data_IF_657794940428
#
_entry.id   IF_657794940428
#
_cell.length_a   1.000
_cell.length_b   1.000
_cell.length_c   1.000
_cell.angle_alpha   90.00
_cell.angle_beta   90.00
_cell.angle_gamma   90.00
#
_symmetry.space_group_name_H-M   'P 1'
#
loop_
_entity.id
_entity.type
_entity.pdbx_description
1 polymer ?
#
# COMPACT_ATOMS: atom_id res chain seq x y z
N UNK A 1 -4.18 -18.22 -2.49
CA UNK A 1 -3.35 -17.07 -3.62
C UNK A 1 -1.81 -17.93 -3.11
N UNK A 2 -1.34 -18.37 -4.40
CA UNK A 2 -0.03 -19.09 -4.47
C UNK A 2 1.05 -17.90 -4.06
N UNK A 3 2.45 -17.75 -3.24
CA UNK A 3 3.62 -17.05 -3.48
C UNK A 3 4.19 -17.09 -5.45
N UNK A 4 4.53 -16.30 -5.97
CA UNK A 4 4.77 -16.17 -7.21
C UNK A 4 6.02 -16.48 -7.36
N UNK A 5 6.56 -17.32 -7.74
CA UNK A 5 7.95 -17.51 -8.18
C UNK A 5 8.76 -17.82 -9.65
N UNK A 6 9.81 -16.99 -9.96
CA UNK A 6 10.33 -17.41 -11.07
C UNK A 6 10.32 -18.54 -11.83
N UNK A 7 10.08 -18.98 -12.85
CA UNK A 7 9.97 -19.92 -13.63
C UNK A 7 10.60 -20.01 -15.46
N UNK A 8 10.51 -21.04 -16.16
CA UNK A 8 10.60 -20.70 -17.46
C UNK A 8 9.35 -19.66 -18.51
N UNK A 9 8.29 -20.05 -17.77
CA UNK A 9 6.69 -19.11 -18.26
C UNK A 9 6.08 -18.56 -17.19
N UNK A 10 6.91 -17.92 -16.38
CA UNK A 10 6.88 -17.28 -15.05
C UNK A 10 7.62 -15.71 -14.97
N UNK A 11 7.48 -14.97 -15.50
CA UNK A 11 8.12 -13.63 -15.03
C UNK A 11 7.78 -13.10 -13.92
N UNK A 12 9.20 -12.97 -12.74
CA UNK A 12 9.17 -12.06 -11.70
C UNK A 12 9.99 -10.52 -11.55
N UNK A 13 9.30 -9.99 -10.97
CA UNK A 13 9.81 -8.80 -11.02
C UNK A 13 9.97 -7.81 -9.44
N UNK A 14 10.63 -7.73 -9.00
CA UNK A 14 10.16 -7.03 -7.80
C UNK A 14 10.61 -5.54 -8.02
N UNK A 15 9.95 -4.92 -7.34
CA UNK A 15 9.77 -3.47 -7.17
C UNK A 15 10.50 -2.83 -6.13
N UNK A 16 10.85 -3.61 -5.54
CA UNK A 16 11.99 -3.09 -4.02
C UNK A 16 12.34 -2.11 -4.60
N UNK A 17 12.80 -1.26 -3.62
CA UNK A 17 14.11 -0.18 -4.21
C UNK A 17 13.34 1.07 -3.59
N UNK A 18 13.68 2.49 -4.29
CA UNK A 18 13.77 3.64 -3.90
C UNK A 18 12.16 4.27 -4.91
N UNK A 19 11.24 4.39 -3.95
CA UNK A 19 10.19 5.03 -4.76
C UNK A 19 9.78 6.50 -4.48
N UNK A 20 9.36 7.79 -5.51
CA UNK A 20 8.95 8.85 -5.05
C UNK A 20 7.74 8.84 -3.81
N UNK A 21 7.53 9.63 -2.88
CA UNK A 21 7.17 9.77 -1.57
C UNK A 21 6.51 10.98 -1.25
N UNK A 22 5.10 11.30 -0.64
CA UNK A 22 4.73 12.24 -0.41
C UNK A 22 3.94 12.15 0.71
N UNK A 23 4.22 13.14 2.01
CA UNK A 23 2.65 12.59 2.67
C UNK A 23 1.31 13.68 2.32
N UNK A 24 0.31 13.13 2.59
CA UNK A 24 -0.85 14.51 2.08
C UNK A 24 -1.16 15.13 3.24
N UNK A 25 -1.05 16.45 2.94
CA UNK A 25 -1.77 17.72 3.60
C UNK A 25 -3.08 18.07 3.27
N UNK A 26 -3.62 16.59 2.87
CA UNK A 26 -5.42 16.83 2.27
C UNK A 26 -5.74 17.38 1.28
N UNK A 27 -4.58 17.21 0.44
CA UNK A 27 -5.14 17.80 -0.71
C UNK A 27 -4.87 16.45 -2.45
N UNK A 28 -4.24 15.30 -2.32
CA UNK A 28 -3.74 14.41 -2.75
C UNK A 28 -4.81 13.59 -3.28
N UNK A 29 -6.17 13.90 -3.06
CA UNK A 29 -6.94 13.40 -3.80
C UNK A 29 -7.47 14.71 -4.74
N UNK A 30 -7.61 15.74 -4.40
CA UNK A 30 -8.55 17.24 -4.86
C UNK A 30 -7.23 17.72 -6.15
N UNK A 31 -6.07 17.20 -5.90
CA UNK A 31 -4.95 17.61 -7.28
C UNK A 31 -4.49 16.81 -7.60
N UNK A 32 -4.99 15.23 -7.61
CA UNK A 32 -5.20 14.30 -8.42
C UNK A 32 -3.53 14.32 -8.51
N UNK A 33 -3.29 13.87 -7.67
CA UNK A 33 -1.77 13.08 -7.40
C UNK A 33 -1.41 11.99 -7.64
N UNK A 34 -2.37 11.25 -8.16
CA UNK A 34 -2.09 10.07 -8.77
C UNK A 34 -2.11 9.72 -10.39
N UNK A 35 -2.49 11.07 -10.68
CA UNK A 35 -2.73 11.07 -12.72
C UNK A 35 -1.37 11.82 -12.65
N UNK A 36 -0.38 12.04 -12.58
CA UNK A 36 0.74 12.70 -12.53
C UNK A 36 1.87 12.72 -11.33
N UNK A 37 3.44 12.51 -12.32
CA UNK A 37 4.57 12.46 -11.04
C UNK A 37 4.24 13.68 -10.45
N UNK A 38 4.67 12.98 -8.85
CA UNK A 38 4.48 13.89 -7.87
C UNK A 38 5.18 15.09 -7.57
N UNK A 39 4.84 16.11 -7.63
CA UNK A 39 5.86 17.55 -7.31
C UNK A 39 6.47 17.62 -5.65
N UNK A 40 7.39 18.15 -6.05
CA UNK A 40 8.25 17.95 -4.25
C UNK A 40 7.85 16.96 -3.45
N UNK A 41 8.16 16.00 -4.04
CA UNK A 41 8.34 14.53 -3.71
C UNK A 41 9.52 14.04 -2.72
N UNK A 42 9.66 13.52 -1.86
CA UNK A 42 10.48 12.69 -1.18
C UNK A 42 10.79 11.44 -1.65
N UNK A 43 11.59 11.05 -0.94
CA UNK A 43 11.80 9.63 -1.15
C UNK A 43 11.95 8.55 -0.05
N UNK A 44 11.24 7.47 -0.84
CA UNK A 44 11.05 6.37 0.27
C UNK A 44 11.63 4.77 -0.22
N UNK A 45 12.28 4.03 0.23
CA UNK A 45 12.45 2.78 0.60
C UNK A 45 11.33 1.79 0.39
N UNK A 46 10.95 0.46 -0.04
CA UNK A 46 9.75 -0.17 -0.09
C UNK A 46 10.15 -1.55 -0.45
N UNK A 47 10.53 -2.28 0.53
CA UNK A 47 9.35 -2.34 1.73
C UNK A 47 10.03 -1.46 2.84
N UNK A 48 9.35 -0.88 3.45
CA UNK A 48 9.42 -0.33 4.77
C UNK A 48 8.27 0.85 5.29
N UNK A 49 8.45 0.87 6.79
CA UNK A 49 7.76 1.59 7.53
C UNK A 49 7.90 2.75 7.07
N UNK A 50 7.46 4.29 6.38
CA UNK A 50 8.05 5.60 6.63
C UNK A 50 8.28 6.16 7.69
N UNK A 51 7.21 5.99 8.45
CA UNK A 51 7.53 6.80 10.48
C UNK A 51 8.28 6.22 11.23
N UNK A 52 8.55 5.27 11.12
CA UNK A 52 10.15 4.83 11.66
C UNK A 52 11.42 5.60 10.86
N UNK A 53 11.46 4.86 9.39
CA UNK A 53 12.52 5.72 9.05
C UNK A 53 12.94 6.88 8.77
N UNK A 54 11.74 7.68 8.71
CA UNK A 54 11.92 9.17 8.56
C UNK A 54 12.29 10.32 10.05
N UNK A 55 13.17 11.26 10.07
CA UNK A 55 13.59 11.75 11.47
C UNK A 55 12.41 12.84 11.09
N UNK A 56 11.92 13.41 12.08
CA UNK A 56 10.65 14.48 12.51
C UNK A 56 9.06 13.95 12.51
N UNK A 57 8.65 14.52 13.65
CA UNK A 57 7.77 14.60 13.99
C UNK A 57 6.09 14.08 13.14
N UNK A 58 6.39 15.03 12.01
CA UNK A 58 5.52 15.12 10.77
C UNK A 58 5.58 13.76 9.68
N UNK A 59 6.32 12.87 10.03
CA UNK A 59 6.64 11.27 9.39
C UNK A 59 6.01 10.74 10.50
N UNK A 60 6.53 10.54 11.68
CA UNK A 60 6.35 9.55 12.44
C UNK A 60 4.53 9.84 13.04
N UNK A 61 4.32 11.22 13.66
CA UNK A 61 2.29 11.27 14.35
C UNK A 61 1.80 11.48 12.74
N UNK A 62 2.19 11.31 11.51
CA UNK A 62 1.43 11.86 10.40
C UNK A 62 0.21 10.59 10.47
N UNK A 63 -1.37 11.02 10.28
CA UNK A 63 -2.28 10.90 10.50
C UNK A 63 -2.88 10.98 8.91
N UNK A 64 -3.17 9.65 8.21
CA UNK A 64 -4.52 10.30 7.04
C UNK A 64 -3.00 9.18 5.86
N UNK A 65 -3.13 9.99 5.22
CA UNK A 65 -3.07 9.62 3.70
C UNK A 65 -1.72 9.86 2.92
N UNK A 66 -0.84 8.63 2.53
CA UNK A 66 0.51 9.09 1.94
C UNK A 66 0.55 8.43 0.85
N UNK A 67 1.38 9.11 -0.36
CA UNK A 67 1.27 8.33 -1.99
C UNK A 67 2.87 8.01 -2.24
N UNK A 68 2.82 6.93 -2.70
CA UNK A 68 4.38 6.46 -3.16
C UNK A 68 3.71 6.14 -4.69
N UNK A 69 4.69 6.62 -5.41
CA UNK A 69 5.04 6.55 -7.15
C UNK A 69 6.37 6.09 -7.50
N UNK A 70 5.80 5.41 -8.70
CA UNK A 70 6.83 5.01 -9.52
C UNK A 70 6.78 4.37 -10.62
N UNK A 71 8.03 4.56 -11.89
CA UNK A 71 7.33 4.30 -12.70
C UNK A 71 7.71 2.45 -13.28
N UNK A 72 6.95 1.81 -13.51
CA UNK A 72 7.14 0.83 -14.29
C UNK A 72 6.86 0.51 -15.81
N UNK A 73 7.60 -0.52 -16.11
CA UNK A 73 7.51 -0.89 -17.35
C UNK A 73 7.50 -2.54 -17.72
N UNK A 74 6.56 -3.14 -18.74
CA UNK A 74 5.96 -4.40 -18.44
C UNK A 74 6.70 -4.54 -20.21
N UNK A 75 7.70 -5.62 -20.38
CA UNK A 75 8.37 -6.50 -21.37
C UNK A 75 7.27 -6.69 -21.73
N UNK A 76 7.76 -6.62 -23.64
CA UNK A 76 6.21 -6.74 -25.14
C UNK A 76 6.08 -8.31 -24.93
N UNK A 77 7.33 -8.89 -24.67
CA UNK A 77 6.83 -10.35 -24.72
C UNK A 77 6.68 -11.32 -23.90
N UNK A 78 6.04 -10.31 -22.76
CA UNK A 78 4.92 -11.01 -21.62
C UNK A 78 3.80 -10.36 -21.52
N UNK A 79 3.32 -9.29 -22.75
CA UNK A 79 1.63 -8.81 -22.66
C UNK A 79 0.78 -9.91 -23.07
N UNK A 80 1.45 -10.98 -23.74
CA UNK A 80 0.01 -11.83 -24.00
C UNK A 80 -0.23 -12.44 -22.97
N UNK A 81 0.87 -12.56 -21.32
CA UNK A 81 0.47 -13.11 -20.66
C UNK A 81 -0.64 -12.63 -19.45
N UNK A 82 -1.08 -13.23 -18.45
CA UNK A 82 -2.12 -12.81 -17.61
C UNK A 82 -0.40 -12.06 -16.60
N UNK A 83 -0.57 -10.62 -16.35
CA UNK A 83 0.39 -9.92 -15.48
C UNK A 83 -0.72 -9.03 -14.18
N UNK A 84 0.20 -9.43 -13.22
CA UNK A 84 -0.54 -8.99 -11.79
C UNK A 84 0.65 -8.40 -11.06
N UNK A 85 0.21 -7.26 -10.42
CA UNK A 85 0.20 -6.53 -9.16
C UNK A 85 0.64 -7.48 -8.01
N UNK A 86 1.03 -7.69 -7.17
CA UNK A 86 0.84 -8.11 -5.71
C UNK A 86 1.66 -7.20 -4.92
N UNK A 87 0.90 -6.33 -3.80
CA UNK A 87 1.44 -6.04 -2.78
C UNK A 87 1.31 -7.35 -1.55
N UNK A 88 2.76 -7.32 -1.29
CA UNK A 88 2.71 -8.37 0.13
C UNK A 88 2.19 -8.07 1.30
N UNK A 89 2.37 -6.29 1.63
CA UNK A 89 1.14 -5.96 2.75
C UNK A 89 1.60 -4.31 2.60
N UNK A 90 0.31 -3.52 3.01
CA UNK A 90 0.17 -2.46 3.00
C UNK A 90 -0.83 -1.84 4.03
N UNK A 91 0.02 -1.10 5.01
CA UNK A 91 -0.81 -0.95 6.19
C UNK A 91 -1.07 0.76 6.24
N UNK A 92 -2.64 0.68 6.35
CA UNK A 92 -3.44 -0.30 6.51
C UNK A 92 -4.28 -0.35 5.47
N UNK A 93 -4.65 0.56 4.47
CA UNK A 93 -5.79 0.96 3.69
C UNK A 93 -5.07 0.95 2.37
N UNK A 94 -5.53 0.45 1.08
CA UNK A 94 -4.10 1.01 -0.19
C UNK A 94 -5.25 1.31 -1.37
N UNK A 95 -5.20 2.13 -1.80
CA UNK A 95 -5.33 2.36 -2.68
C UNK A 95 -4.43 1.83 -4.31
N UNK A 96 -4.62 1.29 -5.31
CA UNK A 96 -3.82 1.17 -6.24
C UNK A 96 -4.82 2.20 -7.54
N UNK A 97 -3.23 2.68 -8.23
CA UNK A 97 -3.75 3.67 -9.50
C UNK A 97 -2.58 3.30 -10.61
N UNK A 98 -2.88 3.36 -11.78
CA UNK A 98 -2.06 2.70 -12.81
C UNK A 98 -2.59 4.36 -13.92
N UNK A 99 -1.77 4.59 -14.03
CA UNK A 99 -1.85 5.75 -15.43
C UNK A 99 -2.90 6.57 -14.84
N UNK A 100 -3.34 7.01 -13.49
CA UNK A 100 -4.17 7.91 -12.80
C UNK A 100 -5.68 7.25 -12.78
N UNK A 101 -5.61 5.87 -13.29
CA UNK A 101 -7.27 4.99 -12.80
C UNK A 101 -7.05 4.22 -11.91
N UNK A 102 -7.91 4.41 -11.12
CA UNK A 102 -8.08 3.57 -9.53
C UNK A 102 -8.32 1.78 -10.08
N UNK A 103 -7.63 0.77 -10.10
CA UNK A 103 -7.73 -0.49 -10.22
C UNK A 103 -7.22 -1.41 -8.78
N UNK A 104 -7.46 -0.67 -7.52
CA UNK A 104 -7.49 -1.81 -6.56
C UNK A 104 -8.15 -1.01 -5.83
N UNK A 105 -8.92 -1.70 -4.74
CA UNK A 105 -8.58 -1.00 -3.40
C UNK A 105 -8.67 -2.35 -2.31
N UNK A 106 -7.79 -2.53 -1.30
CA UNK A 106 -7.72 -3.44 -0.26
C UNK A 106 -7.60 -2.12 0.91
N UNK A 107 -8.41 -2.95 2.15
CA UNK A 107 -8.30 -2.88 3.43
C UNK A 107 -7.67 -4.29 4.19
N UNK A 108 -6.44 -4.30 5.36
CA UNK A 108 -6.21 -5.28 5.77
C UNK A 108 -4.76 -5.36 5.12
N UNK A 109 -3.78 -4.75 6.10
CA UNK A 109 -2.38 -4.08 6.61
C UNK A 109 -1.30 -5.03 6.41
N UNK A 110 -2.18 -6.47 6.87
CA UNK A 110 -0.96 -7.46 6.79
C UNK A 110 -1.22 -9.14 5.91
N UNK A 111 -2.26 -9.08 5.24
CA UNK A 111 -2.44 -9.92 4.07
C UNK A 111 -2.06 -9.14 2.68
N UNK A 112 -1.64 -10.00 1.90
CA UNK A 112 -1.31 -9.85 0.67
C UNK A 112 -2.40 -9.69 -0.20
N UNK A 113 -2.44 -8.99 -0.86
CA UNK A 113 -3.48 -8.77 -2.33
C UNK A 113 -2.80 -8.59 -3.50
N UNK A 114 -3.55 -8.84 -4.75
CA UNK A 114 -3.45 -8.89 -5.99
C UNK A 114 -4.42 -7.97 -7.19
N UNK A 115 -4.12 -7.34 -7.79
CA UNK A 115 -4.43 -6.89 -9.10
C UNK A 115 -3.83 -6.89 -10.52
N UNK A 116 -4.99 -7.38 -11.21
CA UNK A 116 -4.35 -7.98 -13.09
C UNK A 116 -4.24 -6.57 -13.48
N UNK A 117 -3.25 -6.38 -14.10
CA UNK A 117 -2.84 -5.37 -15.05
C UNK A 117 -3.20 -4.86 -16.24
N UNK A 118 -3.92 -6.01 -17.10
CA UNK A 118 -3.45 -5.98 -18.67
C UNK A 118 -3.96 -4.78 -19.04
N UNK A 119 -5.43 -4.72 -18.48
CA UNK A 119 -6.84 -3.62 -18.93
C UNK A 119 -6.04 -2.36 -18.69
N UNK A 120 -5.21 -2.59 -18.01
CA UNK A 120 -4.83 -0.79 -17.95
C UNK A 120 -3.38 -0.21 -17.79
N UNK A 121 -2.51 -1.37 -18.77
CA UNK A 121 -1.34 -1.00 -19.43
C UNK A 121 -1.17 -0.48 -20.24
N UNK A 122 0.06 0.64 -20.80
CA UNK A 122 -0.04 1.45 -21.69
C UNK A 122 1.41 1.37 -22.15
N UNK A 123 1.69 1.61 -23.86
CA UNK A 123 3.11 0.86 -24.34
C UNK A 123 4.26 1.77 -23.32
N UNK A 124 5.36 1.48 -23.07
CA UNK A 124 6.31 1.71 -22.60
C UNK A 124 6.16 2.00 -20.81
N UNK A 125 6.12 3.35 -20.65
CA UNK A 125 6.19 3.29 -18.94
C UNK A 125 4.86 3.57 -18.39
N UNK A 126 4.52 3.29 -17.46
CA UNK A 126 3.31 3.58 -16.56
C UNK A 126 3.40 4.01 -15.16
N UNK A 127 2.56 4.92 -14.91
CA UNK A 127 3.10 5.31 -13.31
C UNK A 127 1.82 4.58 -12.76
N UNK A 128 2.56 4.06 -11.52
CA UNK A 128 1.89 3.79 -10.62
C UNK A 128 1.81 4.34 -9.44
N UNK A 129 0.82 4.51 -8.85
CA UNK A 129 0.53 5.52 -7.56
C UNK A 129 0.31 4.19 -6.95
N UNK A 130 0.63 4.02 -5.30
CA UNK A 130 -0.19 3.41 -4.25
C UNK A 130 -0.44 4.32 -3.01
N UNK A 131 -1.60 4.78 -2.67
CA UNK A 131 -1.96 5.83 -2.09
C UNK A 131 -2.15 5.04 -0.64
N UNK A 132 -1.70 4.88 0.31
CA UNK A 132 -1.66 4.74 1.75
C UNK A 132 -2.37 5.28 2.53
N UNK A 133 -3.04 5.11 3.74
CA UNK A 133 -4.10 5.42 4.38
C UNK A 133 -3.50 4.97 6.14
N UNK A 134 -3.23 5.12 7.09
CA UNK A 134 -2.42 4.63 8.15
C UNK A 134 -3.03 4.84 9.24
N UNK A 135 -4.52 5.58 9.10
CA UNK A 135 -5.47 5.55 10.27
C UNK A 135 -6.21 3.82 10.52
N UNK A 136 -6.11 4.03 12.21
CA UNK A 136 -6.78 2.67 12.72
C UNK A 136 -8.05 3.00 13.36
N UNK A 137 -8.76 2.15 13.15
CA UNK A 137 -10.18 2.24 13.47
C UNK A 137 -11.32 1.00 13.96
N UNK A 138 -12.21 1.26 14.28
CA UNK A 138 -12.75 -0.17 14.52
C UNK A 138 -13.21 -1.44 13.38
N UNK A 139 -12.68 -0.85 12.45
CA UNK A 139 -12.65 -1.80 11.38
C UNK A 139 -11.59 -2.26 10.40
N UNK A 140 -9.99 -1.90 11.16
CA UNK A 140 -8.99 -2.21 10.87
C UNK A 140 -8.32 -3.42 11.79
N UNK A 141 -7.21 -4.18 11.74
CA UNK A 141 -6.49 -5.01 12.89
C UNK A 141 -5.30 -4.22 12.65
N UNK A 142 -4.41 -3.66 13.81
CA UNK A 142 -5.02 -4.03 14.96
C UNK A 142 -5.92 -2.62 14.95
N UNK A 143 -7.35 -2.75 16.22
CA UNK A 143 -8.16 -1.73 16.10
C UNK A 143 -7.70 -0.80 16.78
N UNK A 144 -8.55 0.56 16.33
CA UNK A 144 -8.49 1.45 17.00
C UNK A 144 -8.83 2.14 18.67
N UNK A 145 -8.32 2.59 19.15
CA UNK A 145 -8.71 3.03 20.69
C UNK A 145 -10.07 3.93 20.69
N UNK A 146 -10.54 3.82 21.41
CA UNK A 146 -12.21 4.62 21.91
C UNK A 146 -11.71 6.24 22.40
N UNK A 147 -10.25 6.40 22.48
CA UNK A 147 -9.59 8.27 22.57
C UNK A 147 -10.24 9.08 21.89
N UNK A 148 -10.60 8.43 20.88
CA UNK A 148 -10.75 9.78 19.74
C UNK A 148 -12.36 10.17 19.62
N UNK A 149 -13.24 9.70 20.43
CA UNK A 149 -14.75 9.80 20.98
C UNK A 149 -14.66 10.41 22.08
N UNK A 150 -13.96 10.47 22.76
CA UNK A 150 -14.55 11.01 24.47
C UNK A 150 -13.42 12.26 24.29
N UNK A 151 -12.39 12.61 23.68
CA UNK A 151 -12.05 13.96 23.82
C UNK A 151 -12.21 14.99 22.90
N UNK A 152 -13.63 14.66 22.33
CA UNK A 152 -14.56 16.03 21.58
C UNK A 152 -15.44 16.24 22.76
N UNK A 153 -16.33 15.27 23.71
CA UNK A 153 -16.81 15.25 24.80
C UNK A 153 -17.08 15.74 25.75
N UNK A 154 -15.20 15.96 26.13
CA UNK A 154 -14.65 15.84 27.79
C UNK A 154 -14.06 16.94 27.52
N UNK A 155 -14.48 18.37 26.93
CA UNK A 155 -13.49 19.57 26.63
C UNK A 155 -12.77 19.74 28.59
N UNK A 156 -11.49 19.61 28.06
CA UNK A 156 -10.69 20.61 29.50
C UNK A 156 -10.53 19.75 30.72
N UNK A 157 -9.52 19.24 30.54
CA UNK A 157 -8.72 18.74 31.95
C UNK A 157 -7.71 17.82 31.79
N UNK A 158 -6.76 18.12 30.99
CA UNK A 158 -5.55 16.47 30.89
C UNK A 158 -4.51 17.31 30.05
N UNK A 159 -3.19 17.67 30.36
CA UNK A 159 -2.05 17.84 30.30
C UNK A 159 -1.88 17.54 28.51
N UNK A 160 -1.72 18.04 27.45
CA UNK A 160 -1.14 18.40 26.27
C UNK A 160 -1.75 17.54 25.04
N UNK A 161 -3.32 17.50 24.84
CA UNK A 161 -3.95 16.71 24.13
C UNK A 161 -3.50 18.13 22.79
N UNK A 162 -2.88 17.65 21.69
CA UNK A 162 -2.84 18.20 20.78
C UNK A 162 -3.85 18.07 19.39
N UNK A 163 -4.22 19.43 19.02
CA UNK A 163 -5.61 19.59 18.21
C UNK A 163 -5.55 18.77 16.97
N UNK A 164 -4.30 18.13 16.83
CA UNK A 164 -4.12 17.30 15.44
C UNK A 164 -4.82 15.85 15.87
N UNK A 165 -5.42 15.17 14.49
CA UNK A 165 -6.05 14.27 14.81
C UNK A 165 -4.78 12.78 15.01
N UNK A 166 -4.90 12.14 15.79
CA UNK A 166 -3.58 10.76 15.83
C UNK A 166 -4.33 9.51 15.62
N UNK A 167 -3.26 8.55 15.53
CA UNK A 167 -3.53 7.31 15.99
C UNK A 167 -3.38 6.86 17.12
N UNK A 168 -4.33 6.09 17.73
CA UNK A 168 -4.29 5.94 19.15
C UNK A 168 -4.59 4.17 19.14
N UNK A 169 -3.37 3.49 19.07
CA UNK A 169 -3.57 2.13 18.98
C UNK A 169 -4.04 1.61 20.48
N UNK A 170 -5.19 0.32 19.88
CA UNK A 170 -5.14 -0.34 21.69
C UNK A 170 -4.35 -1.51 21.92
N UNK A 171 -3.47 -0.98 21.86
CA UNK A 171 -2.34 -2.11 21.71
C UNK A 171 -0.54 -1.14 22.37
N UNK A 172 -0.05 -2.14 22.90
CA UNK A 172 1.09 -1.76 23.20
C UNK A 172 2.57 -2.37 22.25
N UNK A 173 2.19 -1.42 21.19
CA UNK A 173 3.49 -1.04 20.15
C UNK A 173 3.48 -0.26 19.44
N UNK A 174 4.32 0.14 18.27
CA UNK A 174 4.31 1.41 17.33
C UNK A 174 3.47 1.38 16.32
N UNK A 175 2.54 1.94 15.77
CA UNK A 175 1.89 1.16 14.63
C UNK A 175 2.84 1.73 13.13
N UNK A 176 3.48 0.66 13.21
CA UNK A 176 4.32 0.77 11.44
C UNK A 176 3.53 0.79 10.16
N UNK A 177 3.50 2.00 9.58
CA UNK A 177 2.91 2.09 8.32
C UNK A 177 3.53 2.71 6.85
N UNK A 178 2.41 2.27 5.89
CA UNK A 178 3.39 2.45 4.72
C UNK A 178 3.43 0.66 3.95
N UNK A 179 3.65 0.54 3.01
CA UNK A 179 4.33 -0.31 2.39
C UNK A 179 5.28 -1.07 2.69
N UNK A 180 4.79 -2.34 3.80
CA UNK A 180 5.74 -2.83 4.85
C UNK A 180 6.15 -4.24 4.35
N UNK A 181 5.98 -4.79 3.73
CA UNK A 181 6.18 -6.23 2.24
C UNK A 181 6.74 -5.55 0.97
N UNK A 182 7.05 -6.36 0.40
CA UNK A 182 7.51 -6.13 -0.81
C UNK A 182 6.22 -6.29 -2.37
N UNK A 183 6.88 -5.33 -2.69
CA UNK A 183 5.75 -5.30 -4.32
C UNK A 183 6.59 -6.02 -5.44
N UNK A 184 5.25 -6.73 -6.12
CA UNK A 184 6.22 -7.35 -7.25
C UNK A 184 5.09 -7.55 -8.19
N UNK A 185 5.53 -7.53 -9.39
CA UNK A 185 5.16 -8.32 -10.74
C UNK A 185 5.57 -8.92 -11.25
N UNK A 186 4.39 -10.08 -11.62
CA UNK A 186 4.49 -11.70 -11.50
C UNK A 186 3.47 -11.56 -12.95
N UNK A 187 3.86 -12.92 -13.80
CA UNK A 187 3.04 -13.03 -15.52
C UNK A 187 2.50 -14.59 -14.96
N UNK A 188 1.79 -14.62 -15.39
CA UNK A 188 1.70 -16.63 -15.49
C UNK A 188 0.84 -16.54 -16.91
N UNK A 189 0.75 -17.87 -17.69
CA UNK A 189 -0.21 -18.33 -18.92
C UNK A 189 -1.37 -18.08 -18.30
N UNK A 190 -1.94 -17.62 -19.83
CA UNK A 190 -3.78 -17.27 -19.93
C UNK A 190 -4.34 -18.43 -19.01
N UNK A 191 -3.75 -19.73 -19.38
CA UNK A 191 -4.30 -20.52 -18.47
C UNK A 191 -3.77 -21.23 -17.20
N UNK A 192 -4.04 -20.90 -16.10
CA UNK A 192 -3.25 -21.55 -15.01
C UNK A 192 -4.27 -21.85 -13.59
N UNK A 193 -3.43 -22.22 -12.68
CA UNK A 193 -4.20 -22.90 -11.26
C UNK A 193 -4.28 -21.88 -10.31
N UNK A 194 -5.64 -21.11 -10.32
CA UNK A 194 -5.76 -20.45 -9.63
C UNK A 194 -5.31 -20.50 -8.00
N UNK A 195 -5.70 -21.76 -7.25
CA UNK A 195 -5.71 -22.15 -5.83
C UNK A 195 -5.61 -23.68 -5.88
N UNK A 196 -4.96 -24.24 -4.62
CA UNK A 196 -4.82 -25.58 -4.90
C UNK A 196 -5.11 -25.76 -3.01
N UNK A 197 -6.01 -26.62 -3.25
CA UNK A 197 -6.31 -26.94 -1.55
C UNK A 197 -5.98 -28.69 -1.48
N UNK A 198 -4.77 -29.01 -0.48
CA UNK A 198 -4.43 -30.73 -0.51
C UNK A 198 -4.90 -30.91 1.12
N UNK A 199 -5.69 -32.28 0.45
CA UNK A 199 -6.54 -32.61 1.82
C UNK A 199 -5.40 -34.34 1.68
N UNK A 200 -4.98 -34.31 3.13
CA UNK A 200 -4.24 -36.02 2.92
C UNK A 200 -4.86 -36.49 4.41
N UNK A 201 -4.70 -38.09 3.75
CA UNK A 201 -5.41 -38.40 5.16
C UNK A 201 -4.47 -39.85 5.53
N UNK A 202 -4.59 -40.15 6.50
CA UNK A 202 -3.64 -41.25 7.25
C UNK A 202 -3.96 -42.44 7.42
N UNK A 203 -4.04 -43.52 6.19
CA UNK A 203 -4.77 -44.67 6.90
C UNK A 203 -3.88 -45.90 7.56
#
# INVERSE_FOLDING_TARGET
MLYPVLTQSRLLSDLSGVWNFKLDNGKGFEEKWYEKPLKDADTMPVPASYNDLKEGTDFRDHYGWVFYQRNISVPEYVKSQRIVLRCAAVTHYAMIYLNGKLICEHKGGFLPFEVELNDHLQDGDNLLTIAVNNVIDYTTLPVGGKANMMSGMMGGMGAGASDKPQNNPNFDFFNYCGITRPVKIYTTPETYINDITVTADID
#
